data_IF_156859101180
#
_entry.id   IF_156859101180
#
_cell.length_a   1.000
_cell.length_b   1.000
_cell.length_c   1.000
_cell.angle_alpha   90.00
_cell.angle_beta   90.00
_cell.angle_gamma   90.00
#
_symmetry.space_group_name_H-M   'P 1'
#
loop_
_entity.id
_entity.type
_entity.pdbx_description
1 polymer ?
#
# COMPACT_ATOMS: atom_id res chain seq x y z
N UNK A 1 -18.61 14.12 20.14
CA UNK A 1 -19.44 12.67 19.69
C UNK A 1 -19.60 13.83 18.10
N UNK A 2 -18.62 13.56 17.05
CA UNK A 2 -19.10 14.00 15.68
C UNK A 2 -20.13 13.41 14.84
N UNK A 3 -21.25 14.31 14.56
CA UNK A 3 -22.09 13.37 13.67
C UNK A 3 -21.68 13.54 12.09
N UNK A 4 -21.21 11.75 11.96
CA UNK A 4 -20.84 11.92 10.73
C UNK A 4 -21.19 11.48 9.55
N UNK A 5 -22.58 12.16 9.32
CA UNK A 5 -23.85 12.49 8.25
C UNK A 5 -23.66 13.27 7.06
N UNK A 6 -22.58 13.95 7.03
CA UNK A 6 -22.30 15.07 6.33
C UNK A 6 -20.49 15.11 5.51
N UNK A 7 -20.56 14.75 4.79
CA UNK A 7 -18.52 14.96 4.48
C UNK A 7 -18.37 16.63 4.25
N UNK A 8 -17.01 17.24 4.65
CA UNK A 8 -16.56 18.52 5.09
C UNK A 8 -16.57 18.92 3.41
N UNK A 9 -16.26 19.93 2.76
CA UNK A 9 -16.80 20.88 1.29
C UNK A 9 -14.84 20.32 1.18
N UNK A 10 -15.14 19.16 -0.06
CA UNK A 10 -13.47 19.30 -0.35
C UNK A 10 -12.99 20.21 -1.96
N UNK A 11 -11.85 21.02 -1.61
CA UNK A 11 -11.87 21.41 -3.42
C UNK A 11 -10.41 21.20 -3.41
N UNK A 12 -10.64 20.72 -5.00
CA UNK A 12 -9.58 20.10 -5.92
C UNK A 12 -8.90 21.20 -6.13
N UNK A 13 -7.22 21.21 -5.69
CA UNK A 13 -6.08 22.21 -5.99
C UNK A 13 -5.58 21.15 -7.06
N UNK A 14 -5.03 22.13 -8.42
CA UNK A 14 -4.07 21.57 -9.46
C UNK A 14 -2.79 22.51 -8.87
N UNK A 15 -1.65 21.52 -8.89
CA UNK A 15 -0.35 22.21 -8.93
C UNK A 15 0.40 21.95 -10.19
N UNK A 16 0.76 22.58 -10.86
CA UNK A 16 1.61 22.16 -12.37
C UNK A 16 2.68 22.86 -12.30
N UNK A 17 4.07 22.16 -12.49
CA UNK A 17 5.68 22.90 -12.43
C UNK A 17 6.20 22.48 -13.31
N UNK A 18 5.97 22.45 -14.63
CA UNK A 18 6.29 22.24 -15.76
C UNK A 18 7.04 23.32 -16.24
N UNK A 19 7.85 22.75 -17.42
CA UNK A 19 9.24 23.85 -18.40
C UNK A 19 8.16 25.11 -18.83
N UNK A 20 7.00 24.37 -19.73
CA UNK A 20 6.07 25.47 -20.15
C UNK A 20 4.97 26.16 -19.40
N UNK A 21 5.44 27.49 -19.76
CA UNK A 21 4.59 28.57 -18.69
C UNK A 21 3.71 29.44 -19.81
N UNK A 22 2.49 30.33 -19.62
CA UNK A 22 1.41 29.56 -18.78
C UNK A 22 1.11 28.12 -19.17
N UNK A 23 0.42 27.27 -18.11
CA UNK A 23 0.12 25.91 -18.59
C UNK A 23 -0.81 26.32 -20.08
N UNK A 24 -0.47 25.38 -20.68
CA UNK A 24 -1.25 25.26 -22.04
C UNK A 24 -2.15 24.56 -22.20
N UNK A 25 -2.97 23.64 -20.99
CA UNK A 25 -3.98 22.94 -21.37
C UNK A 25 -5.25 22.90 -20.73
N UNK A 26 -6.36 22.32 -21.03
CA UNK A 26 -7.40 22.78 -20.05
C UNK A 26 -7.39 22.37 -18.40
N UNK A 27 -7.98 23.14 -18.07
CA UNK A 27 -8.15 23.64 -16.73
C UNK A 27 -9.16 22.85 -16.23
N UNK A 28 -9.92 21.97 -16.78
CA UNK A 28 -10.54 20.77 -17.16
C UNK A 28 -9.98 19.49 -16.92
N UNK A 29 -9.30 19.19 -15.94
CA UNK A 29 -8.53 17.92 -15.85
C UNK A 29 -9.62 16.58 -16.79
N UNK A 30 -10.76 16.77 -16.83
CA UNK A 30 -11.65 15.47 -17.48
C UNK A 30 -10.97 15.81 -19.21
N UNK A 31 -10.96 17.17 -19.75
CA UNK A 31 -10.62 17.02 -20.97
C UNK A 31 -9.40 15.91 -21.20
N UNK A 32 -8.27 16.18 -20.18
CA UNK A 32 -6.65 15.58 -20.38
C UNK A 32 -6.78 14.13 -20.67
N UNK A 33 -8.35 13.47 -20.68
CA UNK A 33 -8.77 11.76 -21.11
C UNK A 33 -8.17 11.59 -22.34
N UNK A 34 -7.95 10.42 -22.80
CA UNK A 34 -8.13 9.90 -23.81
C UNK A 34 -9.64 9.76 -24.09
N UNK A 35 -10.21 9.18 -23.47
CA UNK A 35 -12.17 9.83 -23.44
C UNK A 35 -13.07 10.42 -22.92
N UNK A 36 -12.67 11.94 -22.81
CA UNK A 36 -13.68 12.49 -21.83
C UNK A 36 -15.06 12.45 -21.36
N UNK A 37 -15.71 11.94 -22.78
CA UNK A 37 -17.27 11.63 -22.26
C UNK A 37 -17.24 10.82 -21.43
N UNK A 38 -16.65 9.16 -21.52
CA UNK A 38 -16.51 8.61 -20.47
C UNK A 38 -16.30 8.75 -19.38
N UNK A 39 -15.10 9.30 -19.34
CA UNK A 39 -14.80 10.28 -17.78
C UNK A 39 -15.39 10.84 -17.23
N UNK A 40 -16.47 11.72 -17.77
CA UNK A 40 -17.07 12.86 -17.10
C UNK A 40 -18.55 11.91 -16.60
N UNK A 41 -18.84 10.79 -17.84
CA UNK A 41 -19.96 10.14 -17.21
C UNK A 41 -19.51 9.85 -15.67
N UNK A 42 -18.53 8.64 -15.30
CA UNK A 42 -17.68 8.05 -14.60
C UNK A 42 -17.79 8.98 -13.50
N UNK A 43 -17.27 10.42 -13.78
CA UNK A 43 -17.05 11.31 -12.36
C UNK A 43 -18.42 12.07 -12.08
N UNK A 44 -19.65 11.54 -13.01
CA UNK A 44 -20.75 12.42 -12.71
C UNK A 44 -21.81 11.67 -11.41
N UNK A 45 -21.03 10.20 -11.71
CA UNK A 45 -21.83 9.55 -10.66
C UNK A 45 -20.97 9.41 -9.48
N UNK A 46 -21.61 8.09 -8.49
CA UNK A 46 -21.69 8.11 -7.45
C UNK A 46 -20.24 7.51 -7.79
N UNK A 47 -19.30 7.36 -6.72
CA UNK A 47 -17.79 6.89 -6.76
C UNK A 47 -18.23 5.43 -6.44
N UNK A 48 -17.77 4.14 -7.29
CA UNK A 48 -18.09 3.07 -6.61
C UNK A 48 -17.04 3.22 -5.46
N UNK A 49 -17.67 2.59 -4.53
CA UNK A 49 -16.85 2.22 -3.39
C UNK A 49 -16.57 0.92 -3.23
N UNK A 50 -15.26 0.42 -2.82
CA UNK A 50 -14.42 -1.07 -2.96
C UNK A 50 -14.41 -1.18 -1.64
N UNK A 51 -15.38 -2.23 -0.99
CA UNK A 51 -14.77 -2.15 0.27
C UNK A 51 -14.47 -3.85 0.44
N UNK A 52 -13.29 -3.99 0.41
CA UNK A 52 -12.25 -4.21 0.75
C UNK A 52 -12.31 -5.29 1.74
N UNK A 53 -12.71 -5.01 2.80
CA UNK A 53 -13.74 -6.25 4.04
C UNK A 53 -14.25 -7.29 3.46
N UNK A 54 -15.43 -7.24 2.86
CA UNK A 54 -15.96 -8.06 2.33
C UNK A 54 -15.88 -9.00 1.14
N UNK A 55 -14.75 -8.91 0.65
CA UNK A 55 -14.24 -9.29 -0.53
C UNK A 55 -13.44 -10.82 -0.43
N UNK A 56 -13.99 -11.80 -1.10
CA UNK A 56 -13.00 -12.71 -1.03
C UNK A 56 -11.48 -12.52 -1.19
N UNK A 57 -10.61 -13.57 -0.60
CA UNK A 57 -9.32 -13.14 -0.94
C UNK A 57 -9.10 -13.86 -2.42
N UNK A 58 -9.73 -14.95 -2.64
CA UNK A 58 -9.50 -15.44 -4.08
C UNK A 58 -10.29 -14.44 -5.57
N UNK A 59 -10.65 -13.56 -5.14
CA UNK A 59 -11.02 -12.70 -5.59
C UNK A 59 -10.05 -11.18 -5.74
N UNK A 60 -9.60 -10.66 -4.80
CA UNK A 60 -8.56 -10.34 -4.89
C UNK A 60 -7.39 -10.63 -5.21
N UNK A 61 -7.18 -11.89 -5.51
CA UNK A 61 -6.41 -12.35 -6.11
C UNK A 61 -6.06 -12.35 -7.26
N UNK A 62 -6.99 -12.26 -8.01
CA UNK A 62 -7.38 -11.82 -9.59
C UNK A 62 -6.70 -10.38 -10.20
N UNK A 63 -6.83 -9.47 -9.26
CA UNK A 63 -6.91 -7.79 -9.32
C UNK A 63 -5.59 -7.24 -9.71
N UNK A 64 -4.69 -8.53 -10.44
CA UNK A 64 -3.28 -7.52 -11.00
C UNK A 64 -2.26 -7.03 -9.71
N UNK A 65 -2.19 -5.69 -10.63
CA UNK A 65 -1.16 -4.53 -9.80
C UNK A 65 -2.12 -4.44 -8.54
N UNK A 66 -3.40 -4.39 -8.55
CA UNK A 66 -4.08 -3.77 -7.05
C UNK A 66 -3.97 -5.03 -6.24
N UNK A 67 -3.98 -6.36 -6.68
CA UNK A 67 -3.99 -7.51 -4.83
C UNK A 67 -3.28 -7.11 -4.29
N UNK A 68 -1.96 -6.79 -4.33
CA UNK A 68 -0.65 -6.76 -2.99
C UNK A 68 -1.31 -5.76 -2.42
N UNK A 69 -1.92 -4.77 -2.65
CA UNK A 69 -2.47 -3.14 -1.70
C UNK A 69 -3.70 -3.88 -1.32
N UNK A 70 -4.51 -4.12 -1.47
CA UNK A 70 -5.85 -4.74 -0.96
C UNK A 70 -5.42 -5.61 -0.20
N UNK A 71 -4.89 -7.00 -0.69
CA UNK A 71 -4.82 -7.99 0.43
C UNK A 71 -4.38 -7.22 1.78
N UNK A 72 -3.14 -6.52 1.36
CA UNK A 72 -2.66 -6.10 2.93
C UNK A 72 -3.61 -5.04 3.41
N UNK A 73 -4.54 -4.27 2.79
CA UNK A 73 -5.32 -3.28 3.11
C UNK A 73 -6.79 -4.14 3.69
N UNK A 74 -6.89 -5.12 3.28
CA UNK A 74 -8.02 -5.66 4.26
C UNK A 74 -7.26 -6.35 5.42
N UNK A 75 -6.28 -6.94 5.90
CA UNK A 75 -5.92 -7.58 6.67
C UNK A 75 -5.12 -7.03 7.86
N UNK A 76 -4.43 -5.68 7.11
CA UNK A 76 -3.42 -4.52 8.18
C UNK A 76 -3.82 -4.77 9.48
N UNK A 77 -4.80 -4.69 9.88
CA UNK A 77 -5.79 -4.87 10.96
C UNK A 77 -5.60 -5.76 11.99
N UNK A 78 -5.74 -7.42 11.15
CA UNK A 78 -5.48 -8.48 12.03
C UNK A 78 -4.02 -8.62 12.48
N UNK A 79 -4.14 -9.19 13.98
CA UNK A 79 -2.66 -9.31 14.51
C UNK A 79 -1.71 -9.93 14.25
N UNK A 80 -2.15 -11.42 13.31
CA UNK A 80 -1.33 -12.13 12.94
C UNK A 80 -1.47 -11.97 11.41
N UNK A 81 -0.59 -11.76 10.45
CA UNK A 81 -0.26 -11.91 9.12
C UNK A 81 0.60 -13.04 8.73
N UNK A 82 0.78 -14.04 9.40
CA UNK A 82 1.49 -15.53 8.85
C UNK A 82 0.54 -16.42 7.72
N UNK A 83 -0.97 -15.98 8.15
CA UNK A 83 -1.67 -16.62 6.83
C UNK A 83 -1.88 -16.23 5.62
N UNK A 84 -1.07 -14.90 5.60
CA UNK A 84 -1.04 -14.04 3.94
C UNK A 84 0.30 -14.44 3.70
N UNK A 85 1.09 -15.58 3.74
CA UNK A 85 2.38 -15.86 3.74
C UNK A 85 2.72 -16.28 2.27
N UNK A 86 1.87 -17.19 1.61
CA UNK A 86 1.50 -18.09 0.42
C UNK A 86 1.33 -16.80 -0.48
N UNK A 87 0.05 -16.58 -0.41
CA UNK A 87 -0.83 -15.42 -1.11
C UNK A 87 0.08 -14.29 -1.74
N UNK A 88 0.94 -13.70 -0.09
CA UNK A 88 1.96 -12.60 -0.69
C UNK A 88 3.01 -13.49 -1.41
N UNK A 89 3.48 -14.13 -1.37
CA UNK A 89 4.73 -15.00 -2.03
C UNK A 89 4.06 -14.98 -3.52
N UNK A 90 2.68 -15.41 -3.86
CA UNK A 90 2.07 -15.33 -5.62
C UNK A 90 1.77 -14.14 -5.72
N UNK A 91 1.49 -13.49 -5.30
CA UNK A 91 1.59 -11.81 -5.89
C UNK A 91 2.85 -11.38 -6.27
N UNK A 92 3.61 -11.47 -5.78
CA UNK A 92 4.93 -10.93 -5.94
C UNK A 92 5.66 -11.40 -6.58
N UNK A 93 5.62 -12.74 -6.94
CA UNK A 93 6.18 -13.95 -8.02
C UNK A 93 5.34 -13.10 -9.73
N UNK A 94 4.13 -12.34 -9.34
CA UNK A 94 3.42 -12.41 -10.96
C UNK A 94 3.98 -11.06 -11.19
N UNK A 95 5.13 -10.84 -11.14
CA UNK A 95 5.60 -9.40 -11.17
C UNK A 95 4.84 -7.98 -11.99
N UNK A 96 3.71 -8.11 -10.70
CA UNK A 96 2.96 -6.74 -10.84
C UNK A 96 3.50 -5.41 -10.11
N UNK A 97 4.52 -5.98 -9.25
CA UNK A 97 5.34 -4.88 -8.45
C UNK A 97 6.82 -4.70 -8.91
N UNK A 98 7.26 -3.86 -8.73
CA UNK A 98 8.65 -3.25 -8.51
C UNK A 98 8.91 -3.03 -7.20
N UNK A 99 10.63 -3.43 -6.93
CA UNK A 99 11.31 -3.19 -5.64
C UNK A 99 10.64 -2.11 -5.09
N UNK A 100 10.59 -0.57 -5.58
CA UNK A 100 10.37 0.45 -5.25
C UNK A 100 8.75 -0.07 -4.41
N UNK A 101 8.20 -0.61 -4.80
CA UNK A 101 6.80 -0.95 -4.57
C UNK A 101 6.47 -1.94 -3.29
N UNK A 102 7.40 -2.71 -3.58
CA UNK A 102 7.27 -3.70 -2.64
C UNK A 102 7.96 -3.42 -1.07
N UNK A 103 8.94 -2.38 -1.62
CA UNK A 103 9.47 -1.87 -0.28
C UNK A 103 8.57 -0.77 0.02
N UNK A 104 8.04 -0.26 -0.29
CA UNK A 104 6.73 0.98 0.09
C UNK A 104 5.68 0.02 0.50
N UNK A 105 4.99 -1.31 0.29
CA UNK A 105 4.10 -1.36 0.82
C UNK A 105 4.56 -2.15 1.98
N UNK A 106 5.92 -3.27 2.72
CA UNK A 106 6.68 -3.90 3.83
C UNK A 106 6.95 -2.40 4.39
N UNK A 107 7.42 -1.04 4.49
CA UNK A 107 7.09 -0.11 5.00
C UNK A 107 6.13 0.25 5.68
N UNK A 108 4.89 0.15 4.34
CA UNK A 108 3.50 0.50 5.00
C UNK A 108 3.25 -0.54 6.42
N UNK A 109 2.96 -1.62 5.95
CA UNK A 109 2.58 -3.10 6.87
C UNK A 109 3.32 -2.75 8.37
N UNK A 110 4.73 -2.35 7.93
CA UNK A 110 5.49 -1.98 9.47
C UNK A 110 4.71 -1.11 10.22
N UNK A 111 4.61 0.01 9.53
CA UNK A 111 4.49 1.74 10.71
C UNK A 111 2.76 1.27 10.86
N UNK A 112 2.07 0.80 10.04
CA UNK A 112 0.39 0.78 10.49
C UNK A 112 -0.23 -0.53 10.64
N UNK A 113 0.79 -1.89 10.96
CA UNK A 113 0.09 -2.97 11.14
C UNK A 113 0.58 -3.17 12.74
N UNK A 114 -0.39 -3.52 13.54
CA UNK A 114 0.00 -4.32 15.28
C UNK A 114 0.25 -6.24 14.86
N UNK A 115 1.09 -6.24 14.00
CA UNK A 115 1.46 -7.25 13.40
C UNK A 115 2.78 -7.86 13.92
N UNK A 116 2.31 -9.12 15.31
CA UNK A 116 2.93 -9.64 15.96
C UNK A 116 3.76 -10.56 15.10
N UNK A 117 5.13 -11.01 15.53
CA UNK A 117 5.80 -11.39 14.63
C UNK A 117 5.76 -11.03 12.92
N UNK A 118 6.47 -9.75 12.58
CA UNK A 118 6.51 -9.36 11.46
C UNK A 118 7.73 -9.94 10.70
N UNK A 119 8.65 -9.92 11.52
CA UNK A 119 10.15 -10.54 11.46
C UNK A 119 9.76 -12.22 10.82
N UNK A 120 9.17 -12.81 11.49
CA UNK A 120 8.86 -14.43 10.85
C UNK A 120 7.79 -14.51 9.35
N UNK A 121 7.08 -13.23 9.16
CA UNK A 121 6.33 -13.28 8.28
C UNK A 121 6.85 -12.54 6.91
N UNK A 122 8.17 -11.53 6.94
CA UNK A 122 8.66 -11.22 5.92
C UNK A 122 9.87 -12.13 5.51
N UNK A 123 10.54 -13.17 6.74
CA UNK A 123 11.35 -13.99 6.29
C UNK A 123 10.72 -15.14 5.94
N UNK A 124 9.20 -15.50 6.32
CA UNK A 124 8.49 -16.44 5.26
C UNK A 124 8.06 -16.05 3.56
N UNK A 125 7.81 -15.30 3.44
CA UNK A 125 7.74 -14.47 2.44
C UNK A 125 8.70 -13.91 1.45
N UNK A 126 9.95 -14.21 1.80
CA UNK A 126 11.16 -13.63 1.54
C UNK A 126 11.62 -15.67 1.19
N UNK A 127 11.67 -16.03 1.83
CA UNK A 127 12.12 -17.71 1.34
C UNK A 127 10.96 -18.24 0.42
N UNK A 128 9.57 -17.73 -0.12
CA UNK A 128 9.15 -18.30 -1.43
C UNK A 128 8.92 -17.27 -2.32
N UNK A 129 9.99 -16.45 -2.13
CA UNK A 129 10.00 -15.16 -3.61
C UNK A 129 11.57 -14.66 -3.88
N UNK A 130 12.20 -16.09 -4.33
CA UNK A 130 13.50 -15.92 -4.67
C UNK A 130 13.92 -14.50 -4.98
N UNK A 131 13.13 -14.17 -6.19
CA UNK A 131 13.56 -13.14 -7.00
C UNK A 131 13.67 -12.17 -6.47
N UNK A 132 12.37 -11.94 -5.22
CA UNK A 132 12.39 -10.60 -4.42
C UNK A 132 13.44 -10.92 -3.03
N UNK A 133 14.27 -11.84 -2.65
CA UNK A 133 14.53 -12.27 -1.52
C UNK A 133 15.61 -11.04 -0.95
N UNK A 134 16.55 -10.95 -1.45
CA UNK A 134 17.77 -9.81 -1.38
C UNK A 134 16.97 -8.13 -1.11
N UNK A 135 15.71 -8.08 -1.60
CA UNK A 135 15.68 -6.73 -1.51
C UNK A 135 14.04 -6.95 -0.07
N UNK A 136 13.95 -7.80 0.19
CA UNK A 136 13.44 -8.32 1.42
C UNK A 136 13.78 -8.54 2.58
N UNK A 137 14.69 -9.20 2.48
CA UNK A 137 16.28 -9.57 3.56
C UNK A 137 16.63 -8.36 4.19
N UNK A 138 17.23 -7.39 2.96
CA UNK A 138 17.57 -5.81 3.44
C UNK A 138 16.42 -5.30 4.38
N UNK A 139 15.49 -5.20 4.01
CA UNK A 139 14.07 -4.50 4.84
C UNK A 139 14.36 -5.08 6.62
N UNK A 140 14.27 -6.52 6.33
CA UNK A 140 14.33 -7.48 7.82
C UNK A 140 15.59 -7.10 8.64
N UNK A 141 16.68 -7.14 7.38
CA UNK A 141 17.76 -6.41 8.22
C UNK A 141 17.71 -5.20 9.21
N UNK A 142 17.38 -4.29 8.13
CA UNK A 142 17.27 -2.90 8.48
C UNK A 142 16.58 -2.83 10.07
N UNK A 143 15.51 -3.47 10.01
CA UNK A 143 14.40 -3.50 11.13
C UNK A 143 14.51 -4.15 12.64
N UNK A 144 15.85 -5.40 12.11
CA UNK A 144 16.60 -5.92 13.15
C UNK A 144 17.79 -4.72 13.98
N UNK A 145 18.15 -3.88 12.89
CA UNK A 145 19.29 -3.08 13.44
C UNK A 145 18.71 -2.18 14.25
N UNK A 146 17.88 -1.50 13.69
CA UNK A 146 16.74 -0.41 14.14
C UNK A 146 16.05 -0.84 15.72
N UNK A 147 15.02 -1.88 15.93
CA UNK A 147 14.93 -2.95 17.46
C UNK A 147 16.34 -3.34 18.40
N UNK A 148 17.34 -3.06 17.88
CA UNK A 148 18.66 -3.39 18.32
C UNK A 148 19.11 -2.40 19.23
N UNK A 149 19.03 -1.31 18.43
CA UNK A 149 19.66 0.00 19.18
C UNK A 149 18.99 0.28 19.80
N UNK A 150 17.44 0.51 19.91
CA UNK A 150 16.83 0.49 20.50
C UNK A 150 16.81 0.37 22.23
N UNK A 151 16.49 -1.16 22.15
CA UNK A 151 16.95 -2.13 23.49
C UNK A 151 18.65 -1.45 23.75
N UNK A 152 19.38 -1.15 23.46
CA UNK A 152 20.26 -0.85 24.02
C UNK A 152 20.25 0.27 24.61
N UNK A 153 19.75 1.51 24.05
CA UNK A 153 19.89 2.47 24.19
C UNK A 153 18.76 2.89 25.70
N UNK A 154 17.49 1.97 25.55
CA UNK A 154 16.88 1.66 26.98
C UNK A 154 17.55 0.92 27.86
N UNK A 155 18.50 0.26 28.00
CA UNK A 155 19.40 -0.62 28.89
C UNK A 155 20.54 0.53 29.43
N UNK A 156 20.92 1.12 28.63
CA UNK A 156 21.43 2.22 28.87
C UNK A 156 20.98 3.64 29.97
N UNK A 157 19.81 4.21 29.44
CA UNK A 157 18.85 5.00 30.84
C UNK A 157 18.62 4.68 31.29
N UNK A 158 18.26 3.13 31.81
CA UNK A 158 17.94 2.61 33.01
C UNK A 158 19.07 1.94 34.04
N UNK A 159 20.30 1.93 33.51
CA UNK A 159 21.10 1.46 34.59
C UNK A 159 21.82 2.81 35.14
#
# INVERSE_FOLDING_TARGET
MLDTKTLPMVVLLLFYHGIESPYPYSLCWLDCFADPKLVRQLYASAFPLIDVTVMPDDEIMQHRRMALLELIQKHIRQRDLMGLVEQMACLLSSGYANDRQIKGLFNYILQTGDAVRFNDFIDGVAERSPKHKESLMTIAERLRQEGTIQSLAYSQNNA
#
